data_IF_028201946293
#
_entry.id   IF_028201946293
#
_cell.length_a   1.000
_cell.length_b   1.000
_cell.length_c   1.000
_cell.angle_alpha   90.00
_cell.angle_beta   90.00
_cell.angle_gamma   90.00
#
_symmetry.space_group_name_H-M   'P 1'
#
loop_
_entity.id
_entity.type
_entity.pdbx_description
1 polymer ?
#
# COMPACT_ATOMS: atom_id res chain seq x y z
N UNK A 1 -5.15 0.52 10.82
CA UNK A 1 -5.40 2.20 10.32
C UNK A 1 -3.52 2.72 10.24
N UNK A 2 -3.75 4.24 9.48
CA UNK A 2 -2.77 4.76 9.57
C UNK A 2 -1.80 5.28 10.67
N UNK A 3 -1.08 5.25 10.81
CA UNK A 3 -0.12 5.66 12.46
C UNK A 3 1.41 6.04 11.83
N UNK A 4 1.78 6.71 12.39
CA UNK A 4 3.53 7.01 12.24
C UNK A 4 4.48 6.17 11.77
N UNK A 5 4.14 4.81 12.52
CA UNK A 5 5.09 4.03 11.76
C UNK A 5 4.73 3.51 10.24
N UNK A 6 3.62 3.74 9.61
CA UNK A 6 3.81 3.92 7.96
C UNK A 6 4.08 5.24 7.42
N UNK A 7 3.65 6.44 7.79
CA UNK A 7 4.30 7.26 7.16
C UNK A 7 5.76 7.29 7.43
N UNK A 8 6.90 7.04 8.33
CA UNK A 8 8.25 6.62 8.38
C UNK A 8 8.64 5.59 7.35
N UNK A 9 7.40 4.57 7.56
CA UNK A 9 8.26 3.43 6.11
C UNK A 9 8.07 3.83 4.65
N UNK A 10 6.75 4.62 4.56
CA UNK A 10 7.02 5.60 3.34
C UNK A 10 7.79 6.96 2.70
N UNK A 11 8.41 7.36 3.62
CA UNK A 11 9.41 8.56 3.62
C UNK A 11 10.62 7.69 3.20
N UNK A 12 11.18 6.80 3.90
CA UNK A 12 12.09 5.81 3.71
C UNK A 12 12.22 4.75 2.67
N UNK A 13 11.06 4.49 1.90
CA UNK A 13 10.52 4.10 0.45
C UNK A 13 10.69 5.33 -0.55
N UNK A 14 10.07 6.39 -0.20
CA UNK A 14 10.42 7.46 -0.89
C UNK A 14 12.12 8.17 -1.09
N UNK A 15 12.54 7.61 -0.19
CA UNK A 15 14.33 8.19 0.10
C UNK A 15 14.88 7.17 -0.99
N UNK A 16 14.42 6.14 -1.59
CA UNK A 16 15.15 5.28 -2.33
C UNK A 16 14.95 5.55 -3.78
N UNK A 17 14.21 6.37 -4.52
CA UNK A 17 13.94 6.92 -5.88
C UNK A 17 13.33 8.39 -6.13
N UNK A 18 12.82 8.42 -6.81
CA UNK A 18 12.25 9.48 -7.62
C UNK A 18 10.70 9.48 -7.32
N UNK A 19 10.28 8.34 -7.70
CA UNK A 19 9.11 8.16 -7.64
C UNK A 19 8.65 6.84 -6.60
N UNK A 20 7.22 7.18 -5.78
CA UNK A 20 6.79 6.05 -4.44
C UNK A 20 5.54 6.28 -5.29
N UNK A 21 5.32 4.45 -5.48
CA UNK A 21 3.44 4.60 -5.75
C UNK A 21 3.24 3.24 -4.82
N UNK A 22 2.23 3.95 -4.22
CA UNK A 22 1.73 2.87 -3.38
C UNK A 22 0.62 2.12 -3.54
N UNK A 23 1.24 0.72 -3.81
CA UNK A 23 -0.12 -0.34 -4.06
C UNK A 23 -0.86 -0.46 -2.82
N UNK A 24 -2.65 0.01 -3.15
CA UNK A 24 -3.47 -0.54 -2.14
C UNK A 24 -3.98 -1.49 -2.36
N UNK A 25 -3.84 -2.90 -1.26
CA UNK A 25 -5.57 -3.40 -1.43
C UNK A 25 -6.88 -2.91 -1.32
N UNK A 26 -7.88 -3.08 -2.51
CA UNK A 26 -8.95 -2.97 -2.35
C UNK A 26 -9.92 -3.58 -1.39
N UNK A 27 -11.26 -2.91 -1.04
CA UNK A 27 -11.98 -3.10 0.40
C UNK A 27 -12.18 -5.15 -0.14
N UNK A 28 -12.50 -5.24 -1.58
CA UNK A 28 -12.35 -7.15 -1.93
C UNK A 28 -11.60 -7.92 -1.68
N UNK A 29 -10.57 -7.46 -2.14
CA UNK A 29 -9.12 -8.04 -1.74
C UNK A 29 -8.62 -7.96 -0.37
N UNK A 30 -8.98 -7.09 0.79
CA UNK A 30 -8.74 -6.97 2.16
C UNK A 30 -9.94 -7.83 2.63
N UNK A 31 -11.17 -8.07 2.04
CA UNK A 31 -12.43 -8.89 2.63
C UNK A 31 -11.44 -10.81 2.55
N UNK A 32 -10.82 -10.82 1.37
CA UNK A 32 -10.83 -12.17 1.42
C UNK A 32 -9.52 -12.80 1.95
N UNK A 33 -8.26 -11.64 2.23
CA UNK A 33 -7.12 -11.73 3.09
C UNK A 33 -7.67 -11.89 4.48
N UNK A 34 -8.18 -10.62 5.12
CA UNK A 34 -8.37 -10.53 6.60
C UNK A 34 -9.69 -10.89 7.06
N UNK A 35 -10.37 -11.33 6.27
CA UNK A 35 -12.05 -11.69 6.65
C UNK A 35 -12.97 -10.50 6.61
N UNK A 36 -14.47 -11.20 6.63
CA UNK A 36 -15.06 -9.79 6.09
C UNK A 36 -15.73 -9.18 7.00
N UNK A 37 -14.98 -8.77 8.28
CA UNK A 37 -15.08 -7.60 9.07
C UNK A 37 -14.09 -6.29 9.34
N UNK A 38 -13.37 -6.61 7.68
CA UNK A 38 -12.71 -5.70 7.14
C UNK A 38 -12.46 -5.52 6.00
N UNK A 39 -12.23 -4.34 5.16
CA UNK A 39 -11.16 -3.18 5.85
C UNK A 39 -12.51 -2.19 6.95
N UNK A 40 -11.61 -1.71 8.20
CA UNK A 40 -12.86 -0.68 8.87
C UNK A 40 -13.06 0.26 8.00
N UNK A 41 -12.03 1.22 7.48
CA UNK A 41 -11.70 2.29 6.33
C UNK A 41 -12.16 1.62 4.92
N UNK A 42 -13.09 1.96 3.65
CA UNK A 42 -13.33 2.04 2.63
C UNK A 42 -12.21 2.24 1.77
N UNK A 43 -11.78 1.72 0.75
CA UNK A 43 -10.73 1.98 0.09
C UNK A 43 -10.24 3.53 -0.53
N UNK A 44 -11.87 4.36 -1.12
CA UNK A 44 -11.53 5.47 -1.08
C UNK A 44 -10.61 6.36 -0.28
N UNK A 45 -11.70 6.14 0.64
CA UNK A 45 -10.62 7.17 1.96
C UNK A 45 -9.28 6.56 2.11
N UNK A 46 -9.22 5.50 2.40
CA UNK A 46 -7.97 4.78 2.30
C UNK A 46 -6.73 5.31 1.52
N UNK A 47 -7.05 5.23 -0.14
CA UNK A 47 -6.04 5.75 -1.04
C UNK A 47 -6.22 7.65 -1.07
N UNK A 48 -6.93 8.36 -0.42
CA UNK A 48 -7.25 9.52 -0.66
C UNK A 48 -6.31 10.44 1.11
N UNK A 49 -6.34 9.57 1.88
CA UNK A 49 -5.28 9.75 2.83
C UNK A 49 -3.76 9.20 2.77
N UNK A 50 -3.77 8.57 1.59
CA UNK A 50 -2.40 8.39 1.07
C UNK A 50 -2.17 9.43 0.39
N UNK A 51 -2.81 9.49 -0.69
CA UNK A 51 -2.34 10.77 -1.56
C UNK A 51 -1.89 11.89 -1.06
N UNK A 52 -2.66 12.50 -0.18
CA UNK A 52 -2.40 13.40 0.47
C UNK A 52 -1.02 14.12 1.12
N UNK A 53 -0.51 12.25 1.51
CA UNK A 53 0.81 12.96 2.14
C UNK A 53 1.79 12.84 0.73
N UNK A 54 2.56 14.35 1.59
CA UNK A 54 3.87 14.36 0.69
C UNK A 54 5.06 13.98 -0.50
N UNK A 55 5.10 12.49 0.77
CA UNK A 55 5.72 11.64 0.29
C UNK A 55 5.49 10.41 -1.11
N UNK A 56 3.77 10.96 -1.18
CA UNK A 56 3.00 9.41 -2.43
C UNK A 56 2.85 10.64 -3.63
N UNK A 57 3.64 9.58 -4.67
CA UNK A 57 3.40 10.55 -5.81
C UNK A 57 1.93 9.59 -6.53
N UNK A 58 1.65 8.88 -6.44
CA UNK A 58 0.98 7.76 -7.13
C UNK A 58 0.04 7.28 -6.08
N UNK A 59 -1.42 6.55 -5.96
CA UNK A 59 -2.03 4.91 -5.32
C UNK A 59 -2.57 4.59 -6.67
N UNK A 60 -2.44 3.11 -6.37
CA UNK A 60 -2.88 2.15 -6.77
C UNK A 60 -3.30 1.32 -6.77
N UNK A 61 -5.00 0.84 -6.72
CA UNK A 61 -5.91 0.16 -5.91
C UNK A 61 -6.31 -1.19 -6.68
N UNK A 62 -5.86 -2.19 -6.30
CA UNK A 62 -5.04 -3.66 -6.82
C UNK A 62 -6.85 -4.23 -6.35
N UNK A 63 -7.23 -5.37 -6.85
CA UNK A 63 -8.47 -6.26 -6.60
C UNK A 63 -7.82 -8.21 -6.13
N UNK A 64 -6.45 -8.01 -6.53
CA UNK A 64 -5.81 -9.53 -6.34
C UNK A 64 -5.54 -9.78 -4.76
N UNK A 65 -5.34 -10.71 -4.73
CA UNK A 65 -4.95 -11.08 -3.17
C UNK A 65 -3.07 -11.20 -2.83
N UNK A 66 -2.45 -10.95 -4.15
CA UNK A 66 -1.60 -10.49 -3.97
C UNK A 66 -0.69 -9.48 -5.53
N UNK A 67 0.28 -8.20 -4.78
CA UNK A 67 0.29 -7.42 -5.87
C UNK A 67 1.20 -7.82 -6.85
N UNK A 68 1.35 -8.66 -7.01
CA UNK A 68 2.02 -9.93 -8.39
C UNK A 68 1.75 -9.16 -9.76
N UNK A 69 0.56 -8.83 -10.00
CA UNK A 69 0.09 -8.43 -11.36
C UNK A 69 0.54 -6.47 -11.42
N UNK A 70 0.44 -6.32 -10.65
CA UNK A 70 0.94 -4.50 -10.02
C UNK A 70 2.40 -4.59 -10.38
N UNK A 71 2.89 -5.41 -9.54
CA UNK A 71 4.52 -5.33 -9.66
C UNK A 71 4.99 -5.52 -11.18
N UNK A 72 4.28 -6.75 -11.69
CA UNK A 72 4.59 -7.23 -13.40
C UNK A 72 4.50 -6.06 -14.19
N UNK A 73 3.13 -5.24 -14.23
CA UNK A 73 3.25 -4.63 -14.92
C UNK A 73 3.92 -3.23 -14.53
N UNK A 74 4.27 -2.80 -13.29
CA UNK A 74 4.80 -1.39 -13.04
C UNK A 74 6.83 -1.77 -13.57
N UNK A 75 6.89 -2.85 -12.94
CA UNK A 75 8.59 -3.11 -13.29
C UNK A 75 9.27 -2.42 -12.33
N UNK A 76 9.06 -2.14 -11.35
CA UNK A 76 9.78 -1.04 -10.14
C UNK A 76 10.91 -1.40 -9.96
N UNK A 77 11.89 -0.43 -9.76
CA UNK A 77 13.60 -0.62 -9.55
C UNK A 77 13.57 -1.13 -8.43
N UNK A 78 12.81 -0.76 -7.33
CA UNK A 78 12.99 -0.90 -5.93
C UNK A 78 11.29 -1.36 -5.21
N UNK A 79 11.75 -2.56 -4.66
CA UNK A 79 10.28 -2.88 -3.97
C UNK A 79 10.44 -2.74 -2.99
N UNK A 80 9.80 -2.07 -1.80
CA UNK A 80 9.55 -1.80 -0.57
C UNK A 80 8.56 -2.86 0.14
N UNK A 81 9.35 -3.32 1.19
CA UNK A 81 7.76 -4.38 1.63
C UNK A 81 8.10 -4.12 3.34
N UNK A 82 6.65 -3.21 3.42
CA UNK A 82 7.08 -3.24 5.38
C UNK A 82 7.11 -3.83 6.27
N UNK A 83 7.94 -4.23 7.41
CA UNK A 83 8.61 -5.02 8.46
C UNK A 83 7.30 -5.57 9.15
N UNK A 84 5.78 -5.11 9.08
CA UNK A 84 5.01 -5.70 10.41
C UNK A 84 4.92 -7.16 9.48
N UNK A 85 5.25 -8.05 9.43
CA UNK A 85 5.46 -9.35 9.34
C UNK A 85 5.73 -9.60 10.62
N UNK A 86 5.40 -10.18 11.53
CA UNK A 86 5.53 -11.06 12.56
C UNK A 86 6.00 -12.25 11.67
N UNK A 87 7.47 -12.63 12.10
CA UNK A 87 7.95 -14.28 11.38
C UNK A 87 6.90 -15.39 11.72
N UNK A 88 6.10 -15.47 10.35
CA UNK A 88 5.45 -17.06 10.83
C UNK A 88 7.36 -18.17 10.78
#
# INVERSE_FOLDING_TARGET
>A
LLHRGHVHCLRKAKSLGDVLIVGLNSDASVRKIKGKRRPIIPQVDRAEILAALEMVDYVLIFAEETPHRVISALVPDVLVKGGDYRRG
#
